data_IF_533917624268
#
_entry.id   IF_533917624268
#
_cell.length_a   1.000
_cell.length_b   1.000
_cell.length_c   1.000
_cell.angle_alpha   90.00
_cell.angle_beta   90.00
_cell.angle_gamma   90.00
#
_symmetry.space_group_name_H-M   'P 1'
#
loop_
_entity.id
_entity.type
_entity.pdbx_description
1 polymer ?
#
# COMPACT_ATOMS: atom_id res chain seq x y z
N UNK A 1 -11.56 19.93 15.93
CA UNK A 1 -11.40 20.32 13.74
C UNK A 1 -12.06 19.26 13.58
N UNK A 2 -12.96 20.06 12.40
CA UNK A 2 -13.36 19.40 11.30
C UNK A 2 -12.50 18.86 9.76
N UNK A 3 -11.16 19.57 10.23
CA UNK A 3 -10.08 18.71 9.04
C UNK A 3 -9.08 19.20 9.69
N UNK A 4 -7.56 18.22 10.15
CA UNK A 4 -6.29 18.09 10.32
C UNK A 4 -5.61 17.91 9.01
N UNK A 5 -4.78 18.57 8.86
CA UNK A 5 -3.47 18.45 7.91
C UNK A 5 -2.24 18.51 8.06
N UNK A 6 -1.43 17.54 7.80
CA UNK A 6 -0.11 16.53 8.13
C UNK A 6 0.80 17.08 7.39
N UNK A 7 1.66 17.44 7.48
CA UNK A 7 2.73 17.58 6.04
C UNK A 7 3.98 16.23 7.01
N UNK A 8 4.53 15.50 5.98
CA UNK A 8 5.25 14.66 6.40
C UNK A 8 5.40 14.32 8.06
N UNK A 9 4.19 13.70 8.84
CA UNK A 9 4.11 13.50 10.13
C UNK A 9 5.62 12.56 10.45
N UNK A 10 5.70 11.76 10.03
CA UNK A 10 6.21 10.46 10.09
C UNK A 10 7.79 10.51 9.72
N UNK A 11 8.29 11.58 9.15
CA UNK A 11 9.81 11.53 8.60
C UNK A 11 11.02 11.69 9.37
N UNK A 12 10.26 12.14 10.75
CA UNK A 12 11.57 11.97 12.09
C UNK A 12 11.27 11.06 12.62
N UNK A 13 10.12 10.18 13.02
CA UNK A 13 10.30 9.01 13.25
C UNK A 13 10.67 7.55 12.77
N UNK A 14 11.26 7.16 14.27
CA UNK A 14 11.21 5.42 13.88
C UNK A 14 10.38 4.78 13.33
N UNK A 15 10.31 3.10 13.10
CA UNK A 15 9.43 3.09 12.40
C UNK A 15 8.32 2.88 13.24
N UNK A 16 8.78 1.76 14.56
CA UNK A 16 7.42 1.95 15.70
C UNK A 16 6.48 3.07 16.07
N UNK A 17 7.59 4.44 16.48
CA UNK A 17 6.88 5.51 16.57
C UNK A 17 5.85 5.86 15.49
N UNK A 18 6.16 6.04 14.67
CA UNK A 18 5.42 6.45 13.04
C UNK A 18 4.08 5.22 12.80
N UNK A 19 4.27 4.14 13.43
CA UNK A 19 3.27 3.00 13.41
C UNK A 19 1.85 3.77 14.20
N UNK A 20 2.69 4.11 15.98
CA UNK A 20 1.98 4.00 17.28
C UNK A 20 1.31 5.99 16.86
N UNK A 21 1.94 6.49 16.23
CA UNK A 21 0.98 7.84 15.26
C UNK A 21 0.04 7.82 14.63
N UNK A 22 0.32 6.64 13.58
CA UNK A 22 -0.66 6.99 12.79
C UNK A 22 -2.15 6.20 12.85
N UNK A 23 -1.76 4.68 14.14
CA UNK A 23 -2.75 4.13 14.60
C UNK A 23 -3.52 4.78 15.59
N UNK A 24 -3.14 6.44 16.13
CA UNK A 24 -3.65 7.33 16.93
C UNK A 24 -3.96 8.30 16.14
N UNK A 25 -3.80 8.44 14.75
CA UNK A 25 -4.14 9.81 13.72
C UNK A 25 -5.75 8.87 13.22
N UNK A 26 -6.22 7.21 13.06
CA UNK A 26 -7.07 6.35 12.39
C UNK A 26 -8.00 6.72 13.66
N UNK A 27 -7.43 6.59 15.04
CA UNK A 27 -8.52 6.78 15.97
C UNK A 27 -9.33 7.95 15.96
N UNK A 28 -8.12 9.10 15.98
CA UNK A 28 -8.70 10.45 16.22
C UNK A 28 -10.00 10.81 14.83
N UNK A 29 -9.36 9.93 13.67
CA UNK A 29 -10.66 10.43 12.41
C UNK A 29 -11.86 9.17 12.80
N UNK A 30 -11.47 8.12 12.76
CA UNK A 30 -12.79 7.39 13.71
C UNK A 30 -13.48 7.68 14.86
N UNK A 31 -12.69 8.20 16.24
CA UNK A 31 -13.84 8.22 17.01
C UNK A 31 -14.43 9.97 16.90
N UNK A 32 -13.56 10.92 16.67
CA UNK A 32 -14.09 12.10 16.34
C UNK A 32 -15.06 12.68 15.32
N UNK A 33 -14.68 11.86 14.26
CA UNK A 33 -15.26 11.93 12.73
C UNK A 33 -14.00 13.10 12.43
N UNK A 34 -12.99 13.26 12.43
CA UNK A 34 -11.98 14.52 11.76
C UNK A 34 -11.48 14.23 10.72
N UNK A 35 -11.95 14.65 9.66
CA UNK A 35 -11.05 14.32 7.90
C UNK A 35 -9.80 14.60 8.25
N UNK A 36 -8.92 13.86 8.23
CA UNK A 36 -7.29 14.20 8.35
C UNK A 36 -6.92 14.17 6.44
N UNK A 37 -5.96 14.76 6.22
CA UNK A 37 -5.11 15.05 5.06
C UNK A 37 -3.94 15.29 5.42
N UNK A 38 -3.15 14.01 4.89
CA UNK A 38 -1.62 13.47 5.34
C UNK A 38 -0.59 13.82 4.00
N UNK A 39 0.84 14.42 3.98
CA UNK A 39 1.52 13.67 2.96
C UNK A 39 2.38 13.15 3.39
N UNK A 40 2.74 12.01 2.54
CA UNK A 40 3.89 11.00 2.97
C UNK A 40 4.38 10.12 1.81
N UNK A 41 6.18 10.14 1.93
CA UNK A 41 6.56 9.28 1.21
C UNK A 41 6.99 7.98 1.00
N UNK A 42 6.66 7.79 2.51
CA UNK A 42 7.02 6.34 2.62
C UNK A 42 5.34 5.58 2.56
N UNK A 43 5.32 4.82 1.44
CA UNK A 43 4.00 4.62 1.11
C UNK A 43 3.03 3.27 1.96
N UNK A 44 4.33 2.60 2.10
CA UNK A 44 4.00 1.06 2.57
C UNK A 44 3.21 1.62 4.01
N UNK A 45 3.93 2.45 4.80
CA UNK A 45 3.46 2.64 6.36
C UNK A 45 2.02 3.19 6.47
N UNK A 46 1.55 4.26 5.37
CA UNK A 46 0.22 5.01 5.28
C UNK A 46 -0.64 3.87 4.89
N UNK A 47 -0.54 3.07 3.76
CA UNK A 47 -1.47 2.12 2.92
C UNK A 47 -2.53 1.50 3.61
N UNK A 48 -1.87 0.91 4.80
CA UNK A 48 -2.96 0.42 5.47
C UNK A 48 -3.69 1.13 6.25
N UNK A 49 -3.73 2.37 6.49
CA UNK A 49 -4.54 3.65 7.55
C UNK A 49 -5.55 4.47 6.27
N UNK A 50 -4.79 4.81 4.94
CA UNK A 50 -5.38 5.24 4.30
C UNK A 50 -6.35 4.77 3.66
N UNK A 51 -7.96 5.57 3.65
CA UNK A 51 -9.12 5.59 2.89
C UNK A 51 -9.36 5.82 1.42
N UNK A 52 -8.34 6.97 1.00
CA UNK A 52 -8.25 7.40 -0.58
C UNK A 52 -6.87 7.83 -0.48
N UNK A 53 -6.29 8.05 -1.67
CA UNK A 53 -4.93 8.24 -1.30
C UNK A 53 -5.26 8.95 -3.05
N UNK A 54 -4.17 10.24 -3.00
CA UNK A 54 -4.21 11.13 -4.04
C UNK A 54 -2.39 10.80 -4.49
N UNK A 55 -2.14 10.49 -5.60
CA UNK A 55 -0.58 10.15 -6.23
C UNK A 55 -0.45 11.42 -6.66
N UNK A 56 0.63 11.87 -6.90
CA UNK A 56 1.46 13.71 -7.41
C UNK A 56 2.79 12.76 -8.10
N UNK A 57 2.76 13.36 -9.33
CA UNK A 57 4.66 13.10 -9.89
C UNK A 57 4.88 13.95 -10.86
N UNK A 58 5.72 14.29 -10.62
CA UNK A 58 6.50 15.50 -11.75
C UNK A 58 6.14 16.02 -12.97
N UNK A 59 5.57 15.04 -13.23
CA UNK A 59 4.66 15.20 -14.55
C UNK A 59 3.07 15.64 -14.75
N UNK A 60 2.84 15.68 -13.37
CA UNK A 60 1.58 16.42 -13.18
C UNK A 60 0.54 15.17 -13.72
N UNK A 61 0.57 14.11 -13.15
CA UNK A 61 -0.18 12.86 -13.79
C UNK A 61 -0.63 12.61 -12.48
N UNK A 62 -2.10 12.55 -11.84
CA UNK A 62 -2.95 12.44 -11.13
C UNK A 62 -3.53 11.16 -10.91
N UNK A 63 -3.32 10.71 -9.94
CA UNK A 63 -3.92 9.24 -9.57
C UNK A 63 -4.81 9.10 -8.32
N UNK A 64 -6.01 8.58 -8.35
CA UNK A 64 -6.82 9.11 -7.17
C UNK A 64 -8.03 8.07 -6.94
N UNK A 65 -7.62 7.00 -5.95
CA UNK A 65 -8.42 5.81 -5.02
C UNK A 65 -8.22 5.51 -4.37
N UNK A 66 -9.14 4.36 -4.07
CA UNK A 66 -8.45 3.37 -2.20
C UNK A 66 -7.09 2.96 -2.83
N UNK A 67 -6.56 2.44 -1.55
CA UNK A 67 -5.03 1.62 -1.42
C UNK A 67 -5.08 0.77 -2.42
N UNK A 68 -6.11 -0.25 -2.79
CA UNK A 68 -6.11 -1.22 -3.57
C UNK A 68 -5.60 -0.77 -5.01
N UNK A 69 -6.56 -0.01 -5.38
CA UNK A 69 -6.82 0.67 -6.86
C UNK A 69 -5.47 1.55 -7.32
N UNK A 70 -5.36 1.96 -6.28
CA UNK A 70 -3.80 2.68 -6.88
C UNK A 70 -2.44 2.00 -6.93
N UNK A 71 -2.44 1.01 -5.50
CA UNK A 71 -1.48 -0.01 -5.58
C UNK A 71 -1.23 -1.09 -7.27
N UNK A 72 -2.57 -1.45 -7.29
CA UNK A 72 -3.02 -2.36 -8.71
C UNK A 72 -2.49 -1.38 -9.98
N UNK A 73 -2.74 -0.13 -9.90
CA UNK A 73 -2.56 0.76 -11.42
C UNK A 73 -1.20 1.01 -11.61
N UNK A 74 -0.67 1.82 -10.20
CA UNK A 74 0.62 2.24 -10.33
C UNK A 74 1.51 0.29 -10.73
N UNK A 75 1.20 -0.71 -10.10
CA UNK A 75 1.98 -2.13 -10.46
C UNK A 75 1.29 -2.69 -11.79
N UNK A 76 0.68 -2.41 -12.45
CA UNK A 76 -0.12 -2.60 -13.77
C UNK A 76 0.80 -1.18 -14.89
N UNK A 77 1.29 -0.08 -14.56
CA UNK A 77 1.60 0.65 -15.42
C UNK A 77 3.52 0.66 -15.03
N UNK A 78 4.06 -0.25 -14.16
CA UNK A 78 5.20 -0.76 -13.71
C UNK A 78 6.36 0.90 -13.01
N UNK A 79 4.95 1.60 -12.82
CA UNK A 79 5.34 3.00 -12.27
C UNK A 79 6.50 2.74 -11.14
N UNK A 80 7.30 3.55 -10.89
CA UNK A 80 8.43 3.62 -10.11
C UNK A 80 8.23 3.52 -8.46
N UNK A 81 7.27 4.42 -8.32
CA UNK A 81 6.85 4.13 -7.27
C UNK A 81 5.76 3.00 -6.59
N UNK A 82 5.78 1.97 -6.98
CA UNK A 82 5.11 0.78 -6.92
C UNK A 82 5.98 -0.06 -5.67
N UNK A 83 7.80 0.34 -6.20
CA UNK A 83 8.63 -0.41 -5.24
C UNK A 83 8.27 0.10 -4.02
N UNK A 84 7.40 1.14 -3.55
CA UNK A 84 7.26 1.83 -2.01
C UNK A 84 6.34 1.37 -1.75
N UNK A 85 5.17 0.13 -2.35
CA UNK A 85 4.07 -0.10 -1.76
C UNK A 85 4.31 -1.28 -0.88
N UNK A 86 3.42 -1.80 -0.35
CA UNK A 86 3.99 -3.24 0.65
C UNK A 86 3.86 -4.34 0.03
N UNK A 87 4.88 -4.97 0.34
CA UNK A 87 5.12 -6.17 -0.31
C UNK A 87 3.79 -7.22 -0.64
N UNK A 88 3.24 -7.34 0.36
CA UNK A 88 1.93 -8.36 -0.39
C UNK A 88 1.22 -7.95 -1.26
N UNK A 89 1.32 -6.39 -1.51
CA UNK A 89 0.43 -5.83 -2.94
C UNK A 89 1.28 -6.05 -3.83
N UNK A 90 2.66 -5.75 -3.99
CA UNK A 90 3.67 -6.51 -4.55
C UNK A 90 3.84 -7.54 -5.45
N UNK A 91 3.61 -8.91 -4.52
CA UNK A 91 3.68 -10.06 -4.78
C UNK A 91 2.19 -10.27 -5.59
N UNK A 92 0.92 -9.60 -4.88
CA UNK A 92 -0.16 -10.07 -5.51
C UNK A 92 -0.68 -9.55 -6.76
N UNK A 93 0.16 -8.17 -7.09
CA UNK A 93 0.38 -7.94 -8.31
C UNK A 93 1.07 -8.20 -9.66
N UNK A 94 2.17 -9.16 -9.08
CA UNK A 94 2.78 -10.05 -9.96
C UNK A 94 1.87 -11.26 -10.56
N UNK A 95 1.13 -11.78 -9.26
CA UNK A 95 0.68 -13.01 -9.35
C UNK A 95 -0.94 -13.01 -10.37
N UNK A 96 -1.23 -11.63 -10.70
CA UNK A 96 -2.36 -11.62 -11.42
C UNK A 96 -3.60 -12.17 -10.78
N UNK A 97 -3.62 -12.24 -9.59
CA UNK A 97 -5.00 -13.01 -8.65
C UNK A 97 -6.12 -12.67 -8.88
N UNK A 98 -6.95 -12.69 -8.74
CA UNK A 98 -8.54 -12.43 -8.66
C UNK A 98 -8.86 -12.03 -7.47
N UNK A 99 -8.49 -12.60 -6.47
CA UNK A 99 -9.20 -12.18 -5.03
C UNK A 99 -8.45 -11.31 -4.84
N UNK A 100 -8.48 -10.37 -3.35
CA UNK A 100 -8.45 -9.26 -2.79
C UNK A 100 -7.28 -9.00 -2.67
N UNK A 101 -6.56 -8.13 -2.82
CA UNK A 101 -5.61 -7.07 -3.29
C UNK A 101 -4.92 -7.17 -1.67
N UNK A 102 -3.96 -7.75 -0.70
CA UNK A 102 -3.82 -7.43 0.51
C UNK A 102 -3.24 -6.10 0.70
N UNK A 103 -3.02 -5.38 1.71
CA UNK A 103 -2.62 -4.12 1.90
C UNK A 103 -1.54 -4.67 3.10
N UNK A 104 -1.42 -5.35 4.19
CA UNK A 104 -0.85 -5.63 5.16
C UNK A 104 -0.10 -6.85 5.00
N UNK A 105 1.13 -7.30 6.04
CA UNK A 105 1.52 -8.68 6.04
C UNK A 105 0.28 -9.87 6.70
N UNK A 106 -0.65 -9.31 7.39
CA UNK A 106 -1.55 -10.26 7.62
C UNK A 106 -2.37 -10.64 6.49
N UNK A 107 -2.82 -9.75 6.09
CA UNK A 107 -4.11 -10.32 4.75
C UNK A 107 -3.35 -11.30 3.67
N UNK A 108 -1.55 -10.92 3.37
CA UNK A 108 -0.58 -11.50 2.71
C UNK A 108 -0.53 -12.70 2.76
N UNK A 109 -0.49 -13.18 4.24
CA UNK A 109 -0.62 -14.25 4.71
C UNK A 109 -1.59 -15.35 4.29
N UNK A 110 -2.94 -14.82 4.42
CA UNK A 110 -4.19 -15.36 4.37
C UNK A 110 -4.33 -15.16 3.03
N UNK A 111 -4.02 -14.34 2.41
CA UNK A 111 -4.73 -14.35 0.73
C UNK A 111 -3.76 -15.61 0.00
N UNK A 112 -2.20 -15.74 0.95
CA UNK A 112 -1.47 -16.69 0.21
C UNK A 112 -1.99 -18.29 0.30
N UNK A 113 -2.43 -18.30 1.48
CA UNK A 113 -3.44 -19.74 2.17
C UNK A 113 -4.54 -20.11 0.92
N UNK A 114 -5.38 -18.57 0.49
CA UNK A 114 -6.52 -19.01 -0.75
C UNK A 114 -6.76 -19.07 -1.74
N UNK A 115 -4.98 -18.48 -1.84
CA UNK A 115 -4.56 -18.45 -3.77
C UNK A 115 -4.02 -20.19 -3.44
N UNK A 116 -3.43 -20.64 -2.86
CA UNK A 116 -3.01 -22.20 -2.96
C UNK A 116 -4.00 -22.99 -2.64
N UNK A 117 -5.04 -22.62 -2.40
CA UNK A 117 -6.73 -23.50 -2.33
C UNK A 117 -7.03 -23.60 -3.71
N UNK A 118 -7.16 -21.95 -4.39
CA UNK A 118 -7.83 -22.22 -5.34
C UNK A 118 -7.06 -22.23 -6.95
N UNK A 119 -5.77 -22.50 -6.43
CA UNK A 119 -4.71 -23.50 -7.83
C UNK A 119 -4.35 -24.22 -6.81
N UNK A 120 -4.59 -25.67 -6.59
CA UNK A 120 -3.61 -26.60 -5.65
C UNK A 120 -2.77 -27.49 -6.81
N UNK A 121 -2.96 -26.97 -8.02
CA UNK A 121 -1.46 -27.12 -8.94
C UNK A 121 -0.44 -26.29 -9.32
N UNK A 122 -0.49 -25.55 -8.21
CA UNK A 122 0.30 -24.19 -8.70
C UNK A 122 1.88 -24.24 -8.15
N UNK A 123 2.25 -24.64 -9.43
CA UNK A 123 3.61 -25.03 -9.60
C UNK A 123 3.97 -23.34 -10.14
N UNK A 124 5.22 -22.98 -8.65
CA UNK A 124 5.45 -21.62 -8.92
C UNK A 124 5.84 -21.28 -10.29
N UNK A 125 5.06 -20.26 -10.66
CA UNK A 125 5.56 -19.92 -12.30
C UNK A 125 6.70 -18.98 -11.62
N UNK A 126 8.00 -19.88 -12.40
CA UNK A 126 9.16 -19.52 -12.03
C UNK A 126 9.39 -18.16 -12.22
N UNK A 127 9.65 -17.13 -11.18
CA UNK A 127 9.55 -15.80 -11.35
C UNK A 127 11.03 -15.86 -12.27
N UNK A 128 10.94 -15.29 -12.97
CA UNK A 128 12.35 -15.18 -14.13
C UNK A 128 13.22 -13.78 -13.18
N UNK A 129 14.02 -13.97 -12.61
CA UNK A 129 15.08 -13.18 -11.94
C UNK A 129 15.92 -12.52 -13.37
N UNK A 130 15.27 -11.61 -13.04
CA UNK A 130 16.21 -10.85 -14.04
C UNK A 130 17.21 -10.18 -13.58
N UNK A 131 17.94 -10.55 -13.74
CA UNK A 131 19.85 -10.14 -13.46
C UNK A 131 19.68 -8.75 -13.14
N UNK A 132 19.96 -8.01 -12.34
CA UNK A 132 19.98 -7.34 -12.09
C UNK A 132 21.54 -6.45 -12.82
N UNK A 133 22.28 -5.85 -13.57
CA UNK A 133 23.49 -5.37 -14.27
C UNK A 133 24.00 -5.34 -13.27
N UNK A 134 25.36 -5.54 -13.19
CA UNK A 134 26.45 -4.91 -11.96
C UNK A 134 26.54 -3.49 -12.62
#
# INVERSE_FOLDING_TARGET
PSLLILDEPTSQLDPIAASDFLETVKKINRDIGTTVLLTEHRLQDIIPYADRIFVMDEGGAFLEGTPREIGTALGREKHGMFLSMPVPMQIYVETRSRLTCPLTVSQGRQWIRDYQRADPTGKPKACRIHSCPR
#
